data_IF_804835806523
#
_entry.id   IF_804835806523
#
_cell.length_a   1.000
_cell.length_b   1.000
_cell.length_c   1.000
_cell.angle_alpha   90.00
_cell.angle_beta   90.00
_cell.angle_gamma   90.00
#
_symmetry.space_group_name_H-M   'P 1'
#
loop_
_entity.id
_entity.type
_entity.pdbx_description
1 polymer ?
#
# COMPACT_ATOMS: atom_id res chain seq x y z
N UNK A 1 17.31 -11.79 0.78
CA UNK A 1 18.39 -12.10 0.36
C UNK A 1 18.65 -13.06 -0.78
N UNK A 2 19.95 -12.28 -1.08
CA UNK A 2 20.14 -12.37 -3.32
C UNK A 2 21.21 -13.50 -2.70
N UNK A 3 21.04 -14.75 -3.53
CA UNK A 3 22.43 -15.25 -4.17
C UNK A 3 22.96 -15.29 -5.16
N UNK A 4 24.18 -15.23 -5.51
CA UNK A 4 24.68 -15.93 -6.72
C UNK A 4 24.42 -17.29 -7.24
N UNK A 5 24.22 -17.74 -8.43
CA UNK A 5 24.17 -18.87 -8.85
C UNK A 5 24.76 -19.80 -8.23
N UNK A 6 25.75 -19.63 -7.82
CA UNK A 6 26.91 -20.88 -7.30
C UNK A 6 26.24 -21.32 -5.82
N UNK A 7 25.91 -20.16 -5.40
CA UNK A 7 25.14 -20.40 -3.77
C UNK A 7 26.80 -20.07 -2.95
N UNK A 8 27.97 -19.02 -3.46
CA UNK A 8 28.71 -18.86 -2.71
C UNK A 8 29.16 -17.30 -1.96
N UNK A 9 27.84 -16.51 -2.70
CA UNK A 9 27.56 -15.35 -2.46
C UNK A 9 26.51 -14.85 -2.29
N UNK A 10 26.44 -14.04 -1.07
CA UNK A 10 24.88 -13.77 -0.44
C UNK A 10 25.35 -12.38 0.09
N UNK A 11 24.07 -11.46 -0.55
CA UNK A 11 23.67 -10.18 -0.47
C UNK A 11 22.38 -10.43 0.73
N UNK A 12 21.99 -9.09 1.65
CA UNK A 12 21.12 -8.84 1.97
C UNK A 12 20.56 -7.54 1.44
N UNK A 13 19.33 -7.36 1.05
CA UNK A 13 18.56 -6.59 0.97
C UNK A 13 18.07 -5.75 1.86
N UNK A 14 18.77 -4.50 2.12
CA UNK A 14 17.99 -3.39 3.17
C UNK A 14 17.09 -2.58 2.39
N UNK A 15 16.01 -2.43 3.22
CA UNK A 15 15.05 -0.79 2.63
C UNK A 15 15.85 0.12 2.51
N UNK A 16 15.86 0.96 1.97
CA UNK A 16 16.30 2.65 1.87
C UNK A 16 15.42 3.75 2.27
N UNK A 17 15.64 4.52 3.38
CA UNK A 17 15.16 5.35 4.09
C UNK A 17 13.98 6.12 2.92
N UNK A 18 12.97 6.43 2.94
CA UNK A 18 12.22 7.17 2.22
C UNK A 18 11.35 8.10 2.52
N UNK A 19 10.54 8.81 2.30
CA UNK A 19 9.70 9.93 2.43
C UNK A 19 8.27 9.17 2.45
N UNK A 20 8.12 8.70 4.02
CA UNK A 20 7.05 8.24 4.61
C UNK A 20 6.00 9.06 5.55
N UNK A 21 4.98 8.95 5.35
CA UNK A 21 3.66 9.37 6.16
C UNK A 21 3.77 8.40 7.43
N UNK A 22 3.80 8.83 8.73
CA UNK A 22 3.70 7.72 10.04
C UNK A 22 2.31 8.24 10.77
N UNK A 23 1.85 7.10 10.89
CA UNK A 23 0.15 6.86 11.38
C UNK A 23 0.34 6.36 12.91
N UNK A 24 0.46 6.86 13.95
CA UNK A 24 0.95 5.57 15.56
C UNK A 24 -0.63 5.93 16.19
N UNK A 25 -1.25 4.76 16.55
CA UNK A 25 -2.28 4.93 17.40
C UNK A 25 -2.34 3.82 17.89
N UNK A 26 -2.70 4.18 19.41
CA UNK A 26 -2.82 2.51 20.56
C UNK A 26 -4.11 1.46 20.61
N UNK A 27 -5.22 2.37 19.89
CA UNK A 27 -6.29 2.31 19.39
C UNK A 27 -6.44 1.05 17.93
N UNK A 28 -6.70 -0.31 18.12
CA UNK A 28 -6.05 -0.90 17.36
C UNK A 28 -7.50 -1.19 16.45
N UNK A 29 -8.30 -0.98 16.47
CA UNK A 29 -9.77 -0.59 15.90
C UNK A 29 -9.65 0.61 15.12
N UNK A 30 -9.00 1.58 15.71
CA UNK A 30 -9.32 3.18 14.84
C UNK A 30 -7.86 2.77 13.19
N UNK A 31 -6.76 1.84 13.89
CA UNK A 31 -6.09 1.18 12.90
C UNK A 31 -6.99 0.85 12.08
N UNK A 32 -7.24 -0.52 12.13
CA UNK A 32 -8.08 -0.92 11.15
C UNK A 32 -9.10 -0.56 10.29
N UNK A 33 -9.80 0.75 10.83
CA UNK A 33 -10.18 1.69 9.53
C UNK A 33 -9.82 2.25 9.26
N UNK A 34 -8.74 2.57 9.58
CA UNK A 34 -7.51 3.60 9.08
C UNK A 34 -6.78 2.63 7.59
N UNK A 35 -6.71 1.53 7.81
CA UNK A 35 -5.85 0.52 6.91
C UNK A 35 -7.15 0.04 5.62
N UNK A 36 -8.63 0.17 6.10
CA UNK A 36 -9.81 -0.24 5.29
C UNK A 36 -9.66 1.28 4.48
N UNK A 37 -9.68 2.51 4.76
CA UNK A 37 -9.98 3.66 4.03
C UNK A 37 -8.40 3.32 2.94
N UNK A 38 -7.51 3.45 3.51
CA UNK A 38 -6.53 3.16 2.50
C UNK A 38 -6.13 2.13 1.64
N UNK A 39 -6.65 0.92 1.93
CA UNK A 39 -6.70 -0.18 1.07
C UNK A 39 -7.61 0.40 -0.04
N UNK A 40 -8.85 0.56 -0.06
CA UNK A 40 -9.96 1.11 -0.90
C UNK A 40 -9.08 1.97 -1.86
N UNK A 41 -8.06 2.50 -1.62
CA UNK A 41 -7.62 3.95 -2.64
C UNK A 41 -6.37 3.39 -3.21
N UNK A 42 -6.39 1.74 -2.97
CA UNK A 42 -4.74 1.18 -3.76
C UNK A 42 -3.81 1.64 -2.92
N UNK A 43 -3.42 2.44 -1.91
CA UNK A 43 -2.19 2.49 -0.92
C UNK A 43 -1.15 1.92 -0.90
N UNK A 44 -0.23 1.54 -1.56
CA UNK A 44 1.14 0.81 -0.88
C UNK A 44 1.34 0.95 0.79
N UNK A 45 0.76 0.02 1.53
CA UNK A 45 0.78 -0.01 2.88
C UNK A 45 1.50 -0.68 3.67
N UNK A 46 2.74 -0.29 4.76
CA UNK A 46 2.97 -1.14 5.96
C UNK A 46 1.98 -1.01 7.04
N UNK A 47 2.01 -2.49 7.54
CA UNK A 47 1.32 -2.27 8.64
C UNK A 47 1.83 -2.76 9.82
N UNK A 48 2.23 -2.17 11.42
CA UNK A 48 2.83 -2.82 12.35
C UNK A 48 1.93 -2.75 13.38
N UNK A 49 2.26 -3.23 14.61
CA UNK A 49 1.45 -3.59 15.73
C UNK A 49 1.63 -1.78 16.20
N UNK A 50 0.38 -0.73 16.31
CA UNK A 50 0.42 0.54 16.73
C UNK A 50 0.95 1.21 15.48
N UNK A 51 1.10 0.91 14.61
CA UNK A 51 1.65 1.72 13.31
C UNK A 51 1.36 1.80 12.10
N UNK A 52 1.04 2.86 10.97
CA UNK A 52 1.15 2.61 9.59
C UNK A 52 1.88 3.25 8.86
N UNK A 53 2.67 2.99 8.36
CA UNK A 53 3.38 3.53 6.66
C UNK A 53 3.03 3.40 5.82
N UNK A 54 2.89 5.00 4.78
CA UNK A 54 2.89 4.73 3.59
C UNK A 54 3.48 6.09 3.05
N UNK A 55 3.89 6.55 1.28
CA UNK A 55 4.82 7.11 0.77
C UNK A 55 4.26 8.96 1.32
N UNK A 56 4.79 9.50 1.42
CA UNK A 56 4.25 10.79 1.93
C UNK A 56 3.14 11.40 1.07
N UNK A 57 1.93 11.62 1.54
CA UNK A 57 1.00 12.15 0.89
C UNK A 57 -0.16 13.31 1.43
N UNK A 58 0.00 14.94 1.32
CA UNK A 58 -0.62 15.55 1.92
C UNK A 58 -2.21 15.47 2.09
N UNK A 59 -3.16 14.81 1.61
CA UNK A 59 -4.27 14.21 0.67
C UNK A 59 -4.68 13.04 1.92
N UNK A 60 -3.63 12.36 1.86
CA UNK A 60 -4.48 10.97 2.74
C UNK A 60 -3.82 11.78 3.79
N UNK A 61 -2.83 12.18 4.75
CA UNK A 61 -2.42 12.37 5.34
C UNK A 61 -4.00 13.57 6.32
N UNK A 62 -4.42 14.05 5.67
CA UNK A 62 -5.47 14.73 6.19
C UNK A 62 -7.00 14.21 5.93
N UNK A 63 -6.75 13.46 4.95
CA UNK A 63 -8.13 12.15 5.38
C UNK A 63 -8.05 11.64 7.00
N UNK A 64 -7.26 10.82 7.28
CA UNK A 64 -6.50 10.51 8.23
C UNK A 64 -6.33 11.50 9.44
N UNK A 65 -6.10 12.67 9.76
CA UNK A 65 -6.52 13.25 10.90
C UNK A 65 -8.08 13.98 10.70
N UNK A 66 -8.63 13.55 10.03
CA UNK A 66 -10.10 13.77 9.83
C UNK A 66 -10.64 12.51 10.71
N UNK A 67 -10.34 11.45 10.89
CA UNK A 67 -10.42 10.35 11.60
C UNK A 67 -9.84 10.57 13.32
N UNK A 68 -9.19 11.53 13.21
CA UNK A 68 -8.46 11.52 14.93
C UNK A 68 -7.47 11.16 15.10
N UNK A 69 -6.66 10.51 13.74
CA UNK A 69 -5.35 10.31 13.99
C UNK A 69 -4.04 10.88 13.73
N UNK A 70 -2.98 10.87 14.60
CA UNK A 70 -1.77 11.72 14.30
C UNK A 70 -1.01 11.14 13.13
N UNK A 71 -1.05 11.74 12.35
CA UNK A 71 -0.37 11.96 11.50
C UNK A 71 1.16 12.43 11.26
N UNK A 72 2.46 11.60 11.34
CA UNK A 72 3.95 12.54 11.20
C UNK A 72 4.59 12.00 9.80
N UNK A 73 5.64 12.99 9.36
CA UNK A 73 6.39 12.67 8.62
C UNK A 73 7.44 12.15 9.02
N UNK A 74 8.39 11.82 8.38
CA UNK A 74 9.88 10.81 8.65
C UNK A 74 10.54 9.89 6.99
N UNK A 75 11.67 10.33 7.42
CA UNK A 75 13.05 9.28 6.56
C UNK A 75 12.59 7.88 6.99
N UNK A 76 12.20 7.10 6.56
CA UNK A 76 12.36 5.97 7.41
C UNK A 76 12.10 4.57 6.30
N UNK A 77 12.73 3.51 6.42
CA UNK A 77 12.82 2.23 5.64
C UNK A 77 10.95 1.77 5.45
N UNK A 78 11.00 1.27 4.32
CA UNK A 78 9.45 1.29 3.94
C UNK A 78 9.31 0.19 2.93
N UNK A 79 8.41 -1.12 3.97
CA UNK A 79 8.26 -2.06 3.21
C UNK A 79 6.82 -2.47 3.72
N UNK A 80 6.04 -2.31 2.60
CA UNK A 80 4.34 -2.63 2.59
C UNK A 80 4.23 -3.97 2.14
N UNK A 81 3.41 -4.23 2.59
CA UNK A 81 2.49 -5.65 2.42
C UNK A 81 2.54 -5.86 0.94
N UNK A 82 2.98 -7.51 0.48
CA UNK A 82 3.03 -7.98 -0.42
C UNK A 82 1.74 -8.10 -1.89
N UNK A 83 0.80 -7.51 -0.85
CA UNK A 83 -0.56 -7.48 -1.72
C UNK A 83 -0.39 -5.90 -2.25
N UNK A 84 -0.11 -5.24 -1.77
CA UNK A 84 0.28 -3.85 -2.70
C UNK A 84 0.47 -3.81 -4.13
N UNK A 85 1.81 -5.12 -4.19
CA UNK A 85 2.41 -5.00 -6.02
C UNK A 85 1.34 -5.91 -6.54
N UNK A 86 1.12 -6.91 -6.05
CA UNK A 86 0.23 -8.03 -6.90
C UNK A 86 -1.00 -7.59 -8.09
N UNK A 87 -1.30 -6.54 -8.43
CA UNK A 87 -2.49 -5.81 -8.80
C UNK A 87 -2.46 -6.43 -10.70
N UNK A 88 -1.77 -6.82 -10.51
CA UNK A 88 -1.35 -6.73 -12.06
C UNK A 88 -1.26 -8.04 -13.10
N UNK A 89 -2.11 -9.09 -12.05
CA UNK A 89 -2.14 -10.34 -13.23
C UNK A 89 -2.99 -10.84 -12.92
N UNK A 90 -4.19 -10.61 -13.85
CA UNK A 90 -5.56 -11.34 -14.27
C UNK A 90 -7.21 -10.40 -14.23
N UNK A 91 -7.75 -9.59 -15.08
CA UNK A 91 -8.32 -9.02 -15.43
C UNK A 91 -8.89 -9.25 -16.89
N UNK A 92 -9.42 -10.76 -17.43
CA UNK A 92 -9.42 -10.88 -19.03
C UNK A 92 -11.29 -10.55 -18.87
N UNK A 93 -11.57 -9.56 -18.35
CA UNK A 93 -13.36 -9.22 -18.73
C UNK A 93 -13.31 -8.88 -19.99
N UNK A 94 -14.05 -9.74 -21.37
CA UNK A 94 -14.54 -9.86 -21.99
C UNK A 94 -15.70 -9.67 -22.66
N UNK A 95 -16.11 -8.40 -21.74
CA UNK A 95 -17.86 -8.16 -22.18
C UNK A 95 -17.39 -7.55 -23.36
N UNK A 96 -18.63 -8.56 -24.47
CA UNK A 96 -18.92 -8.11 -25.59
C UNK A 96 -20.00 -7.60 -25.50
N UNK A 97 -20.19 -6.30 -25.53
CA UNK A 97 -21.53 -5.96 -25.87
C UNK A 97 -21.72 -5.21 -27.44
N UNK A 98 -21.91 -6.27 -28.17
CA UNK A 98 -22.57 -5.93 -29.83
C UNK A 98 -23.85 -5.77 -29.62
N UNK A 99 -23.94 -4.29 -29.93
CA UNK A 99 -24.80 -3.42 -30.36
C UNK A 99 -24.85 -3.33 -31.95
N UNK A 100 -26.03 -4.69 -32.53
CA UNK A 100 -26.22 -3.83 -33.66
C UNK A 100 -27.95 -3.93 -33.27
N UNK A 101 -28.59 -2.53 -33.87
CA UNK A 101 -29.61 -2.87 -34.34
C UNK A 101 -29.42 -2.35 -35.69
N UNK A 102 -30.23 -2.78 -36.94
CA UNK A 102 -31.01 -1.73 -37.59
C UNK A 102 -31.55 -3.08 -39.21
N UNK A 103 -32.75 -2.26 -39.03
CA UNK A 103 -33.38 -2.70 -40.51
C UNK A 103 -32.63 -4.20 -41.50
N UNK A 104 -34.63 -4.61 -41.75
CA UNK A 104 -34.84 -4.71 -42.89
C UNK A 104 -35.81 -5.85 -42.87
#
# INVERSE_FOLDING_TARGET
MLSNEEGTEFVQVIAADEGVSVVRCDDPFMLAKACYHLGNRHVPLQIMPGELRYHHDHVLDDMLRQFGLTVTFGQLPFEPEAGAYASESHGHHHAHHDHHAHSH
#
